data_IF_145353398560
#
_entry.id   IF_145353398560
#
_cell.length_a   1.000
_cell.length_b   1.000
_cell.length_c   1.000
_cell.angle_alpha   90.00
_cell.angle_beta   90.00
_cell.angle_gamma   90.00
#
_symmetry.space_group_name_H-M   'P 1'
#
loop_
_entity.id
_entity.type
_entity.pdbx_description
1 polymer ?
2 non-polymer ?
3 water ?
#
# COMPACT_ATOMS: atom_id res chain seq x y z
N UNK A 1 0.98 20.78 -7.00
CA UNK A 1 0.23 21.52 -5.96
C UNK A 1 -0.22 20.57 -4.85
N UNK A 2 -1.21 20.98 -4.07
CA UNK A 2 -1.63 20.23 -2.89
C UNK A 2 -2.06 18.80 -3.24
N UNK A 3 -2.84 18.66 -4.31
CA UNK A 3 -3.32 17.35 -4.73
C UNK A 3 -2.15 16.42 -5.05
N UNK A 4 -1.18 16.93 -5.79
CA UNK A 4 -0.01 16.14 -6.16
C UNK A 4 0.80 15.73 -4.93
N UNK A 5 1.00 16.68 -4.02
CA UNK A 5 1.76 16.43 -2.81
C UNK A 5 1.04 15.40 -1.94
N UNK A 6 -0.28 15.49 -1.92
CA UNK A 6 -1.09 14.58 -1.13
C UNK A 6 -0.97 13.15 -1.64
N UNK A 7 -0.98 12.98 -2.96
CA UNK A 7 -0.91 11.64 -3.53
C UNK A 7 0.48 11.06 -3.36
N UNK A 8 1.49 11.92 -3.43
CA UNK A 8 2.87 11.48 -3.23
C UNK A 8 3.05 10.99 -1.79
N UNK A 9 2.51 11.74 -0.84
CA UNK A 9 2.56 11.38 0.57
C UNK A 9 1.81 10.08 0.83
N UNK A 10 0.62 9.97 0.25
CA UNK A 10 -0.21 8.78 0.39
C UNK A 10 0.54 7.55 -0.10
N UNK A 11 1.19 7.68 -1.25
CA UNK A 11 1.95 6.57 -1.83
C UNK A 11 3.11 6.17 -0.92
N UNK A 12 3.78 7.16 -0.35
CA UNK A 12 4.88 6.90 0.57
C UNK A 12 4.39 6.23 1.86
N UNK A 13 3.25 6.69 2.38
CA UNK A 13 2.62 6.08 3.54
C UNK A 13 2.25 4.62 3.29
N UNK A 14 1.71 4.33 2.11
CA UNK A 14 1.33 2.96 1.76
C UNK A 14 2.56 2.06 1.63
N UNK A 15 3.65 2.60 1.08
CA UNK A 15 4.92 1.88 0.98
C UNK A 15 5.39 1.45 2.37
N UNK A 16 5.26 2.37 3.33
CA UNK A 16 5.64 2.10 4.71
C UNK A 16 4.76 1.01 5.31
N UNK A 17 3.45 1.08 5.04
CA UNK A 17 2.54 0.09 5.57
C UNK A 17 2.89 -1.28 5.02
N UNK A 18 3.29 -1.33 3.75
CA UNK A 18 3.56 -2.60 3.11
C UNK A 18 4.79 -3.28 3.67
N UNK A 19 5.82 -2.50 3.97
CA UNK A 19 7.05 -3.09 4.47
C UNK A 19 6.85 -3.60 5.90
N UNK A 20 6.07 -2.88 6.71
CA UNK A 20 5.72 -3.35 8.05
C UNK A 20 4.86 -4.61 7.98
N UNK A 21 3.95 -4.65 7.01
CA UNK A 21 3.09 -5.81 6.83
C UNK A 21 3.92 -7.05 6.49
N UNK A 22 4.95 -6.86 5.66
CA UNK A 22 5.82 -7.97 5.25
C UNK A 22 6.62 -8.49 6.44
N UNK A 23 7.04 -7.58 7.31
CA UNK A 23 7.69 -7.97 8.56
C UNK A 23 6.75 -8.80 9.42
N UNK A 24 5.50 -8.34 9.54
CA UNK A 24 4.50 -9.05 10.33
C UNK A 24 4.23 -10.43 9.73
N UNK A 25 4.15 -10.48 8.40
CA UNK A 25 3.89 -11.73 7.71
C UNK A 25 4.97 -12.76 8.04
N UNK A 26 6.22 -12.31 8.03
CA UNK A 26 7.35 -13.19 8.34
C UNK A 26 7.29 -13.64 9.79
N UNK A 27 6.91 -12.72 10.67
CA UNK A 27 6.82 -13.01 12.10
C UNK A 27 5.80 -14.12 12.37
N UNK A 28 4.69 -14.09 11.64
CA UNK A 28 3.64 -15.10 11.79
C UNK A 28 4.16 -16.48 11.44
N UNK A 29 4.75 -16.60 10.25
CA UNK A 29 5.29 -17.88 9.79
C UNK A 29 6.42 -18.34 10.70
N UNK A 30 7.03 -17.40 11.42
CA UNK A 30 8.12 -17.71 12.33
C UNK A 30 7.60 -18.43 13.57
N UNK B 1 -3.75 -19.60 9.24
CA UNK B 1 -5.10 -19.43 9.84
C UNK B 1 -5.63 -18.03 9.52
N UNK B 2 -6.63 -17.58 10.29
CA UNK B 2 -7.33 -16.34 10.01
C UNK B 2 -6.38 -15.13 9.97
N UNK B 3 -5.45 -15.07 10.91
CA UNK B 3 -4.52 -13.95 10.97
C UNK B 3 -3.70 -13.87 9.69
N UNK B 4 -3.15 -15.00 9.28
CA UNK B 4 -2.33 -15.07 8.07
C UNK B 4 -3.15 -14.69 6.85
N UNK B 5 -4.37 -15.22 6.76
CA UNK B 5 -5.25 -14.93 5.64
C UNK B 5 -5.58 -13.44 5.60
N UNK B 6 -5.75 -12.86 6.79
CA UNK B 6 -6.10 -11.45 6.90
C UNK B 6 -4.96 -10.58 6.40
N UNK B 7 -3.72 -10.95 6.74
CA UNK B 7 -2.58 -10.15 6.34
C UNK B 7 -2.32 -10.28 4.85
N UNK B 8 -2.55 -11.48 4.30
CA UNK B 8 -2.40 -11.68 2.86
C UNK B 8 -3.42 -10.84 2.09
N UNK B 9 -4.66 -10.85 2.56
CA UNK B 9 -5.72 -10.05 1.97
C UNK B 9 -5.38 -8.57 2.06
N UNK B 10 -4.91 -8.14 3.23
CA UNK B 10 -4.56 -6.75 3.44
C UNK B 10 -3.49 -6.30 2.46
N UNK B 11 -2.47 -7.14 2.29
CA UNK B 11 -1.37 -6.83 1.37
C UNK B 11 -1.89 -6.74 -0.06
N UNK B 12 -2.79 -7.64 -0.43
CA UNK B 12 -3.39 -7.61 -1.76
C UNK B 12 -4.22 -6.34 -1.97
N UNK B 13 -4.99 -5.95 -0.95
CA UNK B 13 -5.77 -4.71 -1.00
C UNK B 13 -4.88 -3.48 -1.16
N UNK B 14 -3.78 -3.44 -0.43
CA UNK B 14 -2.86 -2.32 -0.52
C UNK B 14 -2.21 -2.25 -1.90
N UNK B 15 -1.90 -3.41 -2.49
CA UNK B 15 -1.33 -3.46 -3.84
C UNK B 15 -2.29 -2.84 -4.84
N UNK B 16 -3.58 -3.13 -4.68
CA UNK B 16 -4.60 -2.56 -5.55
C UNK B 16 -4.74 -1.05 -5.34
N UNK B 17 -4.63 -0.59 -4.09
CA UNK B 17 -4.67 0.84 -3.83
C UNK B 17 -3.50 1.53 -4.50
N UNK B 18 -2.35 0.87 -4.50
CA UNK B 18 -1.14 1.48 -5.02
C UNK B 18 -1.20 1.66 -6.52
N UNK B 19 -1.73 0.67 -7.22
CA UNK B 19 -1.77 0.76 -8.68
C UNK B 19 -2.81 1.79 -9.12
N UNK B 20 -3.91 1.91 -8.38
CA UNK B 20 -4.90 2.95 -8.66
C UNK B 20 -4.33 4.33 -8.35
N UNK B 21 -3.52 4.41 -7.31
CA UNK B 21 -2.89 5.67 -6.93
C UNK B 21 -1.93 6.12 -8.04
N UNK B 22 -1.21 5.17 -8.63
CA UNK B 22 -0.26 5.49 -9.69
C UNK B 22 -0.97 5.99 -10.94
N UNK B 23 -2.12 5.39 -11.25
CA UNK B 23 -2.95 5.86 -12.35
C UNK B 23 -3.40 7.30 -12.10
N UNK B 24 -3.82 7.58 -10.86
CA UNK B 24 -4.29 8.92 -10.50
C UNK B 24 -3.17 9.94 -10.58
N UNK B 25 -1.97 9.57 -10.13
CA UNK B 25 -0.84 10.49 -10.18
C UNK B 25 -0.49 10.82 -11.63
N UNK B 26 -0.54 9.82 -12.50
CA UNK B 26 -0.31 10.05 -13.93
C UNK B 26 -1.38 10.97 -14.52
N UNK B 27 -2.63 10.74 -14.14
CA UNK B 27 -3.75 11.55 -14.61
C UNK B 27 -3.56 13.02 -14.24
N UNK B 28 -3.01 13.29 -13.07
CA UNK B 28 -2.81 14.67 -12.62
C UNK B 28 -1.66 15.38 -13.35
N UNK B 29 -0.68 14.63 -13.78
CA UNK B 29 0.45 15.19 -14.47
C UNK B 29 0.08 15.79 -15.79
N UNK B 30 -0.92 15.23 -16.43
CA UNK B 30 -1.34 15.69 -17.76
C UNK B 30 -1.67 17.18 -17.76
X LIG C 1 -2.86 20.88 4.05
X LIG C 1 -3.02 20.51 5.38
X LIG C 1 -3.58 19.22 5.41
X LIG C 1 -2.62 19.47 2.09
X LIG C 1 -1.50 20.20 1.71
X LIG C 1 -1.05 21.27 2.48
X LIG C 1 -1.72 21.63 3.66
X LIG C 1 -2.03 20.86 6.35
X LIG C 1 -0.92 21.61 5.94
X LIG C 1 -0.74 21.99 4.63
X LIG C 1 -3.17 18.24 6.44
X LIG C 1 -2.21 18.61 7.40
X LIG C 1 -2.39 18.11 1.74
X LIG C 1 -3.12 16.42 4.76
X LIG C 1 -2.95 16.86 6.08
X LIG C 1 -0.58 19.29 1.11
X LIG C 1 -1.17 18.02 1.15
X LIG C 1 0.51 21.87 4.05
X LIG C 1 0.35 21.44 2.72
X LIG C 1 -2.23 15.59 4.20
X LIG C 1 -2.05 15.96 2.83
X LIG C 1 -1.41 17.50 7.64
X LIG C 1 -1.87 16.43 6.79
X LIG C 1 1.28 20.54 2.14
X LIG C 1 0.85 19.49 1.33
X LIG C 1 -0.81 15.84 2.21
X LIG C 1 -0.35 16.86 1.37
X LIG C 1 -0.98 15.55 6.23
X LIG C 1 -1.15 15.12 4.94
X LIG C 1 0.52 18.97 7.83
X LIG C 1 -0.03 17.68 7.86
X LIG C 1 1.45 21.06 6.13
X LIG C 1 1.62 21.41 4.82
X LIG C 1 1.67 18.35 1.60
X LIG C 1 1.07 17.05 1.61
X LIG C 1 2.31 19.88 6.40
X LIG C 1 1.84 18.87 7.22
X LIG C 1 0.88 16.81 7.25
X LIG C 1 0.45 15.73 6.45
X LIG C 1 0.16 15.02 4.32
X LIG C 1 0.34 15.36 3.00
X LIG C 1 1.13 15.38 5.29
X LIG C 1 2.05 17.55 6.87
X LIG C 1 -2.88 17.08 2.58
X LIG C 1 -3.52 17.40 3.73
X LIG C 1 -3.74 18.78 4.09
X LIG C 1 -3.31 19.80 3.25
X LIG C 1 -1.63 19.89 7.36
X LIG C 1 -0.29 20.08 7.58
X LIG C 1 0.19 21.14 6.71
X LIG C 1 1.47 16.10 2.62
X LIG C 1 2.25 16.12 4.91
X LIG C 1 2.42 16.48 3.59
X LIG C 1 2.60 18.72 2.58
X LIG C 1 2.40 20.07 2.93
X LIG C 1 3.00 17.80 3.57
X LIG C 1 2.56 20.49 4.23
X LIG C 1 2.95 19.55 5.24
X LIG C 1 2.71 17.23 5.74
X LIG C 1 3.17 18.24 4.90
#
# INVERSE_FOLDING_TARGET
AEAESALEYAQQALEKAQLALQAARQALKA
AEAESALEYAQQALEKAQLALQAARQALKA
60C C1 C2 C3 C4 C5 C6 C7 C8 C9 C10 C11 C12 C13 C14 C15 C16 C17 C18 C19 C20 C21 C22 C23 C24 C25 C26 C27 C28 C29 C30 C31 C32 C33 C34 C35 C36 C37 C38 C39 C40 C41 C42 C43 C44 C45 C46 C47 C48 C49 C50 C51 C52 C53 C54 C55 C56 C57 C58 C59 C60
#
